data_IF_101481016951
#
_entry.id   IF_101481016951
#
_cell.length_a   1.000
_cell.length_b   1.000
_cell.length_c   1.000
_cell.angle_alpha   90.00
_cell.angle_beta   90.00
_cell.angle_gamma   90.00
#
_symmetry.space_group_name_H-M   'P 1'
#
loop_
_entity.id
_entity.type
_entity.pdbx_description
1 polymer ?
#
# COMPACT_ATOMS: atom_id res chain seq x y z
N UNK A 1 -6.39 4.22 9.42
CA UNK A 1 -7.85 4.04 8.49
C UNK A 1 -8.73 5.13 8.14
N UNK A 2 -8.67 5.47 6.76
CA UNK A 2 -9.32 7.18 7.03
C UNK A 2 -10.88 7.05 6.26
N UNK A 3 -11.77 7.71 6.55
CA UNK A 3 -12.63 8.17 5.74
C UNK A 3 -12.34 8.37 4.93
N UNK A 4 -13.38 8.01 3.64
CA UNK A 4 -13.28 8.56 2.37
C UNK A 4 -14.13 10.21 2.08
N UNK A 5 -15.00 10.43 3.19
CA UNK A 5 -15.98 11.48 2.90
C UNK A 5 -15.65 12.50 3.77
N UNK A 6 -14.98 12.55 4.95
CA UNK A 6 -14.81 13.64 6.12
C UNK A 6 -12.97 13.48 6.30
N UNK A 7 -12.42 12.14 5.65
CA UNK A 7 -10.99 12.42 5.69
C UNK A 7 -10.56 12.19 7.83
N UNK A 8 -11.57 11.69 8.26
CA UNK A 8 -11.72 11.39 9.57
C UNK A 8 -10.54 10.32 9.60
N UNK A 9 -9.60 10.30 10.66
CA UNK A 9 -8.96 8.82 10.91
C UNK A 9 -9.55 7.96 12.26
N UNK A 10 -9.95 6.69 11.75
CA UNK A 10 -11.24 5.77 12.08
C UNK A 10 -10.21 4.97 12.95
N UNK A 11 -8.84 4.77 12.75
CA UNK A 11 -7.99 3.50 13.31
C UNK A 11 -6.75 3.64 12.73
N UNK A 12 -5.77 3.45 13.50
CA UNK A 12 -4.62 3.36 13.66
C UNK A 12 -3.87 1.87 13.89
N UNK A 13 -3.38 1.08 12.66
CA UNK A 13 -2.59 -0.10 12.96
C UNK A 13 -1.18 -0.10 13.03
N UNK A 14 -0.71 -0.14 14.20
CA UNK A 14 0.83 -0.31 14.15
C UNK A 14 1.81 -1.41 14.73
N UNK A 15 2.29 -2.61 13.80
CA UNK A 15 2.71 -3.81 15.23
C UNK A 15 3.87 -4.09 14.19
N UNK A 16 4.68 -4.13 15.28
CA UNK A 16 6.23 -4.63 14.31
C UNK A 16 6.30 -6.86 14.46
N UNK A 17 6.87 -6.80 13.41
CA UNK A 17 6.81 -8.45 12.85
C UNK A 17 8.43 -8.59 13.29
N UNK A 18 8.32 -9.95 14.40
CA UNK A 18 9.30 -10.57 14.68
C UNK A 18 9.75 -11.16 13.93
N UNK A 19 11.31 -11.46 13.56
CA UNK A 19 12.47 -12.16 12.24
C UNK A 19 11.30 -13.30 12.62
N UNK A 20 11.09 -14.31 11.09
CA UNK A 20 10.63 -15.12 11.01
C UNK A 20 11.43 -15.84 9.51
N UNK A 21 11.27 -17.64 9.64
CA UNK A 21 11.82 -18.15 8.75
C UNK A 21 11.50 -18.36 7.49
N UNK A 22 12.39 -18.73 6.83
CA UNK A 22 11.62 -18.44 5.18
C UNK A 22 10.48 -20.10 5.16
N UNK A 23 11.08 -21.07 5.89
CA UNK A 23 9.76 -22.21 6.01
C UNK A 23 9.81 -22.60 4.33
N UNK A 24 8.78 -22.91 3.85
CA UNK A 24 8.43 -23.19 3.31
C UNK A 24 8.19 -22.53 1.74
N UNK A 25 8.19 -21.28 2.00
CA UNK A 25 8.00 -20.10 1.35
C UNK A 25 9.10 -19.98 0.07
N UNK A 26 9.23 -20.51 -1.34
CA UNK A 26 9.70 -20.33 -2.06
C UNK A 26 9.17 -19.50 -2.77
N UNK A 27 10.22 -18.45 -3.46
CA UNK A 27 9.88 -17.65 -4.80
C UNK A 27 10.41 -18.71 -5.76
N UNK A 28 8.90 -18.94 -6.95
CA UNK A 28 9.35 -19.98 -7.74
C UNK A 28 10.57 -19.53 -8.83
N UNK A 29 11.43 -19.96 -8.54
CA UNK A 29 13.09 -19.83 -9.72
C UNK A 29 13.10 -20.92 -10.22
N UNK A 30 13.43 -21.00 -11.30
CA UNK A 30 13.51 -22.40 -11.86
C UNK A 30 13.83 -23.50 -11.39
N UNK A 31 12.75 -24.52 -11.46
CA UNK A 31 13.53 -25.74 -10.37
C UNK A 31 14.87 -26.49 -11.02
N UNK A 32 15.49 -26.44 -9.87
CA UNK A 32 16.56 -27.27 -9.96
C UNK A 32 16.73 -28.35 -8.91
N UNK A 33 17.26 -29.59 -9.58
CA UNK A 33 17.52 -30.29 -8.89
C UNK A 33 18.28 -30.25 -7.15
N UNK A 34 17.69 -30.23 -6.19
CA UNK A 34 18.50 -30.27 -5.01
C UNK A 34 18.42 -31.28 -3.97
N UNK A 35 19.26 -31.37 -3.00
CA UNK A 35 19.67 -32.87 -2.09
C UNK A 35 18.45 -32.01 -0.87
N UNK A 36 18.07 -33.61 -0.11
CA UNK A 36 17.05 -33.17 0.99
C UNK A 36 17.67 -32.06 2.21
N UNK A 37 19.13 -32.19 2.70
CA UNK A 37 19.52 -31.54 3.73
C UNK A 37 19.71 -30.25 3.11
N UNK A 38 19.51 -29.64 1.66
CA UNK A 38 20.05 -28.60 1.72
C UNK A 38 18.28 -27.73 1.49
N UNK A 39 17.61 -28.21 1.73
CA UNK A 39 15.93 -28.31 1.71
C UNK A 39 15.59 -27.76 3.13
N UNK A 40 15.81 -28.37 3.89
CA UNK A 40 15.96 -28.34 5.23
C UNK A 40 16.66 -27.32 6.10
N UNK A 41 18.10 -27.13 5.48
CA UNK A 41 18.70 -26.15 5.70
C UNK A 41 17.84 -24.57 5.21
N UNK A 42 18.06 -25.02 4.01
CA UNK A 42 16.75 -23.75 3.90
C UNK A 42 15.41 -23.38 4.16
N UNK A 43 14.78 -24.33 4.62
CA UNK A 43 13.37 -24.10 5.34
C UNK A 43 13.76 -23.01 6.81
N UNK A 44 15.03 -23.83 7.23
CA UNK A 44 15.14 -23.21 8.07
C UNK A 44 15.53 -21.80 8.43
N UNK A 45 16.24 -21.02 7.49
CA UNK A 45 16.99 -19.94 7.24
C UNK A 45 15.83 -19.16 7.33
N UNK A 46 16.44 -17.60 7.97
CA UNK A 46 15.72 -16.45 7.80
C UNK A 46 15.87 -15.56 6.65
N UNK A 47 14.71 -14.86 6.41
CA UNK A 47 14.69 -13.84 5.39
C UNK A 47 16.35 -12.84 5.58
N UNK A 48 16.46 -12.21 4.80
CA UNK A 48 17.43 -11.34 4.80
C UNK A 48 17.41 -9.95 5.06
N UNK A 49 17.84 -9.59 6.34
CA UNK A 49 17.89 -8.08 7.06
C UNK A 49 19.51 -7.11 6.45
N UNK A 50 18.71 -6.20 5.57
CA UNK A 50 19.57 -5.69 4.44
C UNK A 50 20.03 -4.18 5.73
N UNK A 51 21.37 -4.75 6.08
CA UNK A 51 22.26 -3.35 7.17
C UNK A 51 21.46 -1.90 7.37
N UNK A 52 21.72 -1.98 5.54
CA UNK A 52 21.10 -0.54 5.32
C UNK A 52 19.69 0.06 5.57
N UNK A 53 19.27 -0.97 5.16
CA UNK A 53 17.37 -0.75 5.46
C UNK A 53 17.42 -0.48 7.35
N UNK A 54 18.13 -1.00 7.90
CA UNK A 54 17.82 -1.08 9.24
C UNK A 54 18.44 0.37 9.73
N UNK A 55 19.48 0.83 9.12
CA UNK A 55 20.09 2.25 9.36
C UNK A 55 19.08 2.95 9.17
N UNK A 56 18.42 3.20 8.27
CA UNK A 56 17.56 3.94 7.83
C UNK A 56 16.43 4.16 8.42
N UNK A 57 15.91 3.12 8.70
CA UNK A 57 14.36 2.98 9.92
C UNK A 57 14.64 3.16 11.16
N UNK A 58 15.93 2.92 11.80
CA UNK A 58 16.24 3.50 12.92
C UNK A 58 16.13 1.86 13.58
N UNK A 59 15.54 0.71 13.23
CA UNK A 59 15.17 -0.36 13.42
C UNK A 59 16.50 -1.51 13.91
N UNK A 60 16.58 -2.29 14.98
CA UNK A 60 17.85 -3.20 15.25
C UNK A 60 16.71 -4.61 15.47
N UNK A 61 17.68 -5.59 14.66
CA UNK A 61 17.27 -7.05 14.45
C UNK A 61 16.49 -7.61 16.22
N UNK A 62 17.37 -6.62 16.99
CA UNK A 62 17.37 -7.03 18.45
C UNK A 62 15.65 -6.18 19.30
N UNK A 63 15.55 -5.51 18.84
CA UNK A 63 14.29 -4.63 19.09
C UNK A 63 13.08 -5.52 18.07
N UNK A 64 13.48 -5.83 17.10
CA UNK A 64 12.47 -6.81 16.55
C UNK A 64 11.93 -8.08 17.37
N UNK A 65 12.82 -8.71 17.60
CA UNK A 65 13.06 -10.05 18.38
C UNK A 65 12.04 -9.39 19.74
N UNK A 66 12.57 -8.14 20.31
CA UNK A 66 11.64 -8.10 21.45
C UNK A 66 10.38 -7.64 21.36
N UNK A 67 9.75 -6.80 20.83
CA UNK A 67 8.63 -5.64 20.66
C UNK A 67 8.08 -6.26 19.44
N UNK A 68 8.30 -7.53 18.76
CA UNK A 68 7.83 -7.83 17.20
C UNK A 68 6.72 -9.12 18.11
N UNK A 69 5.74 -8.95 16.87
CA UNK A 69 4.71 -10.18 17.52
C UNK A 69 4.77 -11.23 16.14
N UNK A 70 4.45 -12.55 16.13
CA UNK A 70 4.52 -13.49 15.32
C UNK A 70 3.49 -13.19 14.09
N UNK A 71 4.07 -13.54 12.76
CA UNK A 71 3.52 -13.03 11.34
C UNK A 71 2.42 -13.38 11.35
N UNK A 72 1.69 -14.57 11.61
CA UNK A 72 0.01 -15.03 11.52
C UNK A 72 -0.48 -14.09 12.87
N UNK A 73 -0.37 -13.59 13.79
CA UNK A 73 -0.84 -12.91 14.66
C UNK A 73 -0.86 -11.62 14.33
N UNK A 74 0.08 -11.15 13.45
CA UNK A 74 -0.28 -9.69 13.31
C UNK A 74 -1.34 -10.19 11.48
N UNK A 75 -1.06 -10.83 10.89
CA UNK A 75 -2.07 -11.01 9.96
C UNK A 75 -3.10 -11.01 10.28
N UNK A 76 -3.96 -11.53 11.31
CA UNK A 76 -5.33 -11.93 12.12
C UNK A 76 -5.58 -10.69 12.55
N UNK A 77 -4.43 -9.91 13.28
CA UNK A 77 -4.76 -8.48 13.63
C UNK A 77 -5.04 -7.19 12.58
N UNK A 78 -4.61 -7.65 12.24
CA UNK A 78 -4.71 -6.73 10.45
C UNK A 78 -6.19 -6.95 9.84
N UNK A 79 -6.39 -8.43 9.94
CA UNK A 79 -8.25 -8.59 8.99
C UNK A 79 -8.90 -8.10 10.21
N UNK A 80 -8.80 -8.19 11.50
CA UNK A 80 -9.59 -7.75 12.46
C UNK A 80 -9.78 -6.35 12.43
N UNK A 81 -8.47 -5.37 12.37
CA UNK A 81 -8.22 -4.08 12.53
C UNK A 81 -9.19 -3.60 11.37
N UNK A 82 -9.30 -4.21 9.91
CA UNK A 82 -10.03 -3.84 8.70
C UNK A 82 -11.82 -3.67 9.20
N UNK A 83 -11.99 -5.21 9.22
CA UNK A 83 -13.77 -5.68 9.92
C UNK A 83 -13.67 -4.88 10.72
N UNK A 84 -13.24 -4.28 11.58
CA UNK A 84 -13.98 -3.33 12.63
C UNK A 84 -14.05 -2.38 12.60
N UNK A 85 -12.99 -1.45 11.38
CA UNK A 85 -13.43 -0.92 10.85
C UNK A 85 -13.62 -0.27 9.69
N UNK A 86 -14.04 -1.46 9.00
CA UNK A 86 -15.50 -1.16 7.62
C UNK A 86 -17.34 -1.10 8.21
N UNK A 87 -17.69 -0.01 8.10
CA UNK A 87 -18.92 0.41 8.25
C UNK A 87 -20.13 -0.90 7.97
N UNK A 88 -19.69 -1.60 6.60
CA UNK A 88 -21.01 -2.36 5.91
C UNK A 88 -19.81 -3.71 4.93
N UNK A 89 -20.74 -4.62 4.37
CA UNK A 89 -20.25 -5.47 3.82
C UNK A 89 -20.72 -5.91 2.30
N UNK A 90 -20.58 -4.97 1.44
CA UNK A 90 -20.73 -4.05 -0.09
C UNK A 90 -19.72 -4.16 -0.08
N UNK A 91 -19.14 -4.07 -1.27
CA UNK A 91 -17.79 -3.87 -2.28
C UNK A 91 -17.21 -2.51 -2.17
N UNK A 92 -18.73 -1.55 -1.85
CA UNK A 92 -18.33 0.23 -1.76
C UNK A 92 -17.94 0.19 -0.30
N UNK A 93 -18.10 -0.42 0.70
CA UNK A 93 -17.65 -0.13 1.86
C UNK A 93 -16.40 -0.47 2.62
N UNK A 94 -15.33 -1.37 1.49
CA UNK A 94 -14.18 -2.34 1.51
C UNK A 94 -13.27 -1.02 1.21
N UNK A 95 -12.03 -1.04 2.12
CA UNK A 95 -11.24 0.37 1.67
C UNK A 95 -10.54 0.08 0.82
N UNK A 96 -10.13 0.84 0.03
CA UNK A 96 -8.80 0.74 -0.92
C UNK A 96 -7.70 1.14 -0.26
N UNK A 97 -6.29 0.46 -0.69
CA UNK A 97 -4.93 0.75 -0.24
C UNK A 97 -4.76 2.53 -0.90
N UNK A 98 -3.60 3.25 -0.26
CA UNK A 98 -3.55 4.57 -0.59
C UNK A 98 -2.00 4.67 -0.51
N UNK A 99 -1.28 4.89 -0.98
CA UNK A 99 0.45 4.93 -1.00
C UNK A 99 0.98 5.95 -1.53
N UNK A 100 2.41 5.96 -1.57
CA UNK A 100 3.31 7.00 -2.59
C UNK A 100 4.59 5.95 -2.84
N UNK A 101 4.30 5.85 -4.32
CA UNK A 101 4.85 4.45 -4.86
C UNK A 101 4.44 3.14 -4.57
N UNK A 102 3.05 2.89 -4.33
CA UNK A 102 2.69 1.76 -3.73
C UNK A 102 2.87 0.23 -4.45
N UNK A 103 3.18 0.28 -5.59
CA UNK A 103 3.85 -0.64 -5.91
C UNK A 103 4.66 -2.08 -5.24
N UNK A 104 5.91 -0.79 -4.45
CA UNK A 104 6.64 -1.15 -3.22
C UNK A 104 5.98 -2.01 -2.58
N UNK A 105 5.31 -1.14 -1.47
CA UNK A 105 4.47 -1.51 -0.33
C UNK A 105 3.37 -2.83 -0.88
N UNK A 106 2.64 -2.50 -1.80
CA UNK A 106 2.20 -3.68 -2.37
C UNK A 106 2.76 -4.93 -2.58
N UNK A 107 4.30 -5.25 -3.05
CA UNK A 107 4.55 -6.59 -2.86
C UNK A 107 5.16 -6.76 -1.69
N UNK A 108 5.25 -6.12 -0.85
CA UNK A 108 5.32 -6.77 0.84
C UNK A 108 4.13 -7.20 1.29
N UNK A 109 3.16 -6.47 0.91
CA UNK A 109 1.49 -6.86 1.36
C UNK A 109 1.44 -8.07 1.14
N UNK A 110 1.47 -8.55 -0.49
CA UNK A 110 1.25 -9.46 -1.34
C UNK A 110 1.96 -10.44 -0.30
N UNK A 111 3.60 -10.74 -0.73
CA UNK A 111 4.50 -11.70 0.27
C UNK A 111 3.99 -11.76 1.38
N UNK A 112 3.25 -10.72 2.70
CA UNK A 112 2.95 -11.17 3.59
C UNK A 112 1.94 -12.05 3.97
N UNK A 113 0.42 -11.70 3.09
CA UNK A 113 -0.46 -12.69 2.95
C UNK A 113 -0.48 -14.22 2.44
N UNK A 114 0.46 -14.35 1.39
CA UNK A 114 0.88 -15.60 0.65
C UNK A 114 1.72 -15.96 1.56
N UNK A 115 2.53 -15.27 2.15
CA UNK A 115 3.16 -16.67 3.26
C UNK A 115 2.07 -16.65 4.71
N UNK A 116 1.46 -15.76 5.10
CA UNK A 116 0.45 -16.60 6.15
C UNK A 116 -0.55 -16.88 5.57
N UNK A 117 -0.66 -17.79 4.41
CA UNK A 117 -1.63 -18.43 3.54
C UNK A 117 -2.99 -17.75 3.79
N UNK A 118 -3.50 -16.25 3.95
CA UNK A 118 -4.40 -15.39 3.99
C UNK A 118 -4.72 -14.65 2.76
N UNK A 119 -4.27 -15.05 1.87
CA UNK A 119 -4.28 -14.42 0.79
C UNK A 119 -6.68 -13.94 0.09
N UNK A 120 -6.84 -14.95 0.82
CA UNK A 120 -7.90 -15.27 0.72
C UNK A 120 -9.22 -14.27 1.66
N UNK A 121 -8.52 -13.86 2.71
CA UNK A 121 -9.67 -13.23 4.15
C UNK A 121 -8.74 -12.02 3.52
N UNK A 122 -7.31 -11.26 2.91
CA UNK A 122 -6.93 -10.21 2.11
C UNK A 122 -7.72 -9.85 0.82
N UNK A 123 -8.54 -10.85 0.16
CA UNK A 123 -9.61 -10.23 -0.92
C UNK A 123 -10.84 -9.87 -0.24
N UNK A 124 -11.10 -10.78 1.08
CA UNK A 124 -12.33 -10.69 0.97
C UNK A 124 -12.79 -9.40 2.11
N UNK A 125 -11.39 -9.02 2.43
CA UNK A 125 -11.40 -7.39 3.28
C UNK A 125 -10.87 -6.10 2.53
N UNK A 126 -10.65 -6.37 1.53
CA UNK A 126 -9.92 -5.16 0.89
C UNK A 126 -11.02 -4.77 -0.46
N UNK A 127 -11.34 -3.65 -0.86
CA UNK A 127 -11.63 -3.57 -2.54
C UNK A 127 -10.74 -4.03 -3.38
N UNK A 128 -11.19 -4.66 -4.14
CA UNK A 128 -10.44 -5.22 -5.70
C UNK A 128 -11.05 -5.82 -6.87
N UNK A 129 -10.50 -6.47 -7.49
CA UNK A 129 -11.03 -7.60 -8.29
C UNK A 129 -9.98 -9.00 -8.84
N UNK A 130 -10.48 -9.84 -9.15
CA UNK A 130 -10.16 -11.32 -9.44
C UNK A 130 -10.00 -11.08 -10.91
N UNK A 131 -8.53 -11.42 -11.53
CA UNK A 131 -8.23 -11.67 -12.78
C UNK A 131 -8.74 -13.04 -12.89
N UNK A 132 -8.94 -13.69 -14.56
CA UNK A 132 -9.19 -14.95 -15.03
C UNK A 132 -8.73 -16.64 -14.29
N UNK A 133 -7.56 -16.01 -13.92
CA UNK A 133 -6.83 -16.84 -12.86
C UNK A 133 -6.90 -16.74 -11.27
N UNK A 134 -8.22 -16.13 -10.92
CA UNK A 134 -8.18 -15.77 -9.09
C UNK A 134 -7.45 -15.02 -8.89
N UNK A 135 -6.11 -14.38 -9.53
CA UNK A 135 -5.52 -13.39 -8.82
C UNK A 135 -6.09 -12.00 -8.14
N UNK A 136 -5.93 -11.90 -6.96
CA UNK A 136 -6.57 -10.68 -6.45
C UNK A 136 -5.74 -9.58 -7.04
N UNK A 137 -6.57 -8.43 -7.37
CA UNK A 137 -5.66 -6.72 -7.76
C UNK A 137 -6.51 -5.98 -6.97
N UNK A 138 -6.08 -5.43 -5.91
CA UNK A 138 -6.62 -4.56 -5.19
C UNK A 138 -6.56 -3.80 -5.37
N UNK A 139 -7.56 -2.71 -5.31
CA UNK A 139 -8.16 -1.12 -5.92
C UNK A 139 -6.99 -0.49 -5.16
N UNK A 140 -6.34 0.43 -5.90
CA UNK A 140 -5.03 1.31 -5.11
C UNK A 140 -5.28 3.09 -5.84
N UNK A 141 -4.58 3.99 -5.19
CA UNK A 141 -4.34 4.82 -5.14
C UNK A 141 -2.92 5.27 -5.27
N UNK A 142 -2.17 5.68 -6.14
CA UNK A 142 -0.88 6.20 -5.85
C UNK A 142 -0.69 7.76 -5.54
N UNK A 143 -0.39 8.03 -4.63
CA UNK A 143 0.04 10.03 -4.33
C UNK A 143 0.80 10.54 -4.68
N UNK A 144 2.33 9.16 -5.73
CA UNK A 144 3.46 9.86 -6.94
C UNK A 144 2.41 10.08 -7.82
N UNK A 145 1.43 9.11 -8.30
CA UNK A 145 0.76 9.26 -9.59
C UNK A 145 0.01 10.66 -9.77
N UNK A 146 -0.92 10.89 -8.64
CA UNK A 146 -1.62 12.17 -8.32
C UNK A 146 -0.74 13.14 -8.70
N UNK A 147 0.28 13.29 -7.66
CA UNK A 147 1.06 14.58 -7.38
C UNK A 147 1.74 14.56 -8.86
N UNK A 148 2.16 13.88 -9.73
CA UNK A 148 2.57 13.90 -11.40
C UNK A 148 1.60 14.61 -12.19
N UNK A 149 0.14 14.22 -11.77
CA UNK A 149 -1.00 14.98 -12.50
C UNK A 149 -1.12 16.30 -12.30
N UNK A 150 -0.39 16.58 -10.78
CA UNK A 150 -0.84 17.52 -10.26
C UNK A 150 0.14 18.98 -10.46
N UNK A 151 1.60 18.30 -11.23
CA UNK A 151 2.53 19.39 -11.29
C UNK A 151 3.43 18.98 -12.38
N UNK A 152 3.23 17.84 -13.15
CA UNK A 152 3.79 17.83 -14.40
C UNK A 152 3.82 18.97 -15.40
N UNK A 153 3.01 20.04 -15.47
CA UNK A 153 3.66 21.36 -15.69
C UNK A 153 4.37 22.30 -15.24
N UNK A 154 4.92 22.31 -13.97
CA UNK A 154 5.73 23.08 -13.29
C UNK A 154 6.96 22.64 -13.06
N UNK A 155 7.51 23.35 -14.08
CA UNK A 155 8.95 23.04 -14.31
C UNK A 155 10.23 22.95 -12.92
N UNK A 156 9.80 23.35 -11.69
CA UNK A 156 10.49 23.84 -10.48
C UNK A 156 10.04 22.40 -9.87
N UNK A 157 9.42 22.02 -10.27
CA UNK A 157 9.10 19.95 -9.61
C UNK A 157 9.95 19.32 -10.46
N UNK A 158 11.09 18.95 -9.77
CA UNK A 158 12.00 18.22 -10.60
C UNK A 158 12.33 17.23 -10.03
N UNK A 159 10.91 16.34 -9.08
CA UNK A 159 11.12 15.12 -7.92
C UNK A 159 10.19 14.89 -7.23
N UNK A 160 9.28 13.67 -7.53
CA UNK A 160 8.55 13.34 -6.98
C UNK A 160 8.65 12.37 -5.88
N UNK A 161 9.48 12.73 -5.17
CA UNK A 161 9.53 12.34 -3.61
C UNK A 161 8.57 12.92 -2.36
N UNK A 162 7.92 11.58 -1.77
CA UNK A 162 7.42 12.02 -0.55
C UNK A 162 8.01 13.04 0.35
N UNK A 163 9.11 13.44 0.79
CA UNK A 163 9.53 14.65 1.28
C UNK A 163 9.68 15.84 0.56
N UNK A 164 9.78 16.08 -0.93
CA UNK A 164 9.80 17.63 -1.72
C UNK A 164 8.66 17.48 -1.82
N UNK A 165 7.27 16.42 -2.31
CA UNK A 165 6.28 16.94 -2.15
C UNK A 165 5.39 17.74 -0.84
N UNK A 166 5.72 16.88 0.14
CA UNK A 166 5.54 17.05 1.54
C UNK A 166 5.88 19.12 1.50
N UNK A 167 7.11 19.05 1.34
CA UNK A 167 7.22 20.16 1.28
C UNK A 167 6.58 21.81 0.23
N UNK A 168 6.78 21.40 -0.75
CA UNK A 168 5.45 21.88 -1.55
C UNK A 168 4.46 22.25 -1.25
N UNK A 169 3.69 20.90 -0.51
CA UNK A 169 2.47 21.50 0.07
C UNK A 169 2.03 21.93 1.14
N UNK A 170 3.28 22.34 1.97
CA UNK A 170 3.24 22.86 3.48
C UNK A 170 2.60 22.03 4.39
N UNK A 171 3.19 20.06 4.02
CA UNK A 171 2.92 19.22 5.63
C UNK A 171 4.00 19.27 5.82
N UNK A 172 3.96 18.67 7.03
CA UNK A 172 5.01 19.08 8.59
C UNK A 172 5.12 17.57 8.43
N UNK A 173 6.27 17.01 8.02
CA UNK A 173 6.94 15.96 8.21
C UNK A 173 7.93 15.74 9.37
N UNK A 174 6.61 14.93 10.71
CA UNK A 174 7.26 14.93 11.89
C UNK A 174 7.94 13.59 11.94
N UNK A 175 8.93 13.25 12.45
CA UNK A 175 10.02 11.63 12.37
C UNK A 175 10.14 10.90 11.17
N UNK A 176 10.76 11.30 10.57
CA UNK A 176 11.17 10.49 8.87
C UNK A 176 11.61 8.86 9.40
N UNK A 177 11.88 8.95 10.73
CA UNK A 177 12.42 7.44 10.17
C UNK A 177 10.99 6.81 11.09
N UNK A 178 9.83 6.68 11.24
CA UNK A 178 8.81 5.80 11.45
C UNK A 178 7.76 5.64 10.36
N UNK A 179 7.56 4.30 10.06
CA UNK A 179 6.29 3.98 8.90
C UNK A 179 5.41 4.93 9.04
N UNK A 180 4.63 5.42 10.61
CA UNK A 180 3.63 6.28 10.68
C UNK A 180 3.66 7.42 10.22
N UNK A 181 4.93 8.11 10.15
CA UNK A 181 5.40 9.61 9.59
C UNK A 181 4.83 9.83 7.92
N UNK A 182 5.79 8.31 7.36
CA UNK A 182 5.32 8.46 5.52
C UNK A 182 3.52 8.25 5.57
N UNK A 183 3.10 7.71 6.60
CA UNK A 183 1.48 7.14 6.35
C UNK A 183 0.99 8.74 6.49
N UNK A 184 1.24 9.60 7.77
CA UNK A 184 0.93 10.54 8.02
C UNK A 184 0.72 11.47 6.48
N UNK A 185 2.00 11.82 6.32
CA UNK A 185 2.54 12.65 4.95
C UNK A 185 1.93 12.15 3.40
N UNK A 186 1.92 10.72 3.50
CA UNK A 186 0.94 10.32 2.56
C UNK A 186 -0.61 10.31 2.37
N UNK A 187 -1.52 10.48 3.39
CA UNK A 187 -2.45 10.84 4.01
C UNK A 187 -2.79 12.20 3.54
N UNK A 188 -1.89 13.17 4.00
CA UNK A 188 -1.99 14.36 4.00
C UNK A 188 -1.85 15.17 2.81
N UNK A 189 -1.08 14.30 1.50
CA UNK A 189 -0.99 14.73 0.13
C UNK A 189 -2.37 13.92 -0.53
N UNK A 190 -2.78 12.53 -0.52
CA UNK A 190 -4.59 12.15 -0.70
C UNK A 190 -5.26 13.24 -0.18
N UNK A 191 -5.70 13.48 0.99
CA UNK A 191 -6.54 14.27 1.64
C UNK A 191 -6.34 15.98 0.79
N UNK A 192 -5.70 16.88 0.49
CA UNK A 192 -5.09 17.52 -0.23
C UNK A 192 -5.78 17.76 -1.73
N UNK A 193 -5.33 16.98 -2.24
CA UNK A 193 -5.53 16.02 -3.90
C UNK A 193 -7.07 15.79 -3.84
N UNK A 194 -7.75 15.33 -2.65
CA UNK A 194 -8.94 14.73 -3.41
C UNK A 194 -10.11 15.78 -2.86
N UNK A 195 -9.75 16.92 -1.96
CA UNK A 195 -10.18 18.59 -1.41
C UNK A 195 -10.39 19.22 -3.13
N UNK A 196 -9.10 18.99 -3.41
CA UNK A 196 -8.90 19.69 -4.83
C UNK A 196 -10.13 19.41 -5.35
N UNK A 197 -9.91 18.47 -6.20
CA UNK A 197 -10.76 17.71 -6.95
C UNK A 197 -12.03 17.75 -6.61
N UNK A 198 -12.87 17.92 -5.04
CA UNK A 198 -14.10 17.54 -4.90
C UNK A 198 -14.83 19.68 -5.29
N UNK A 199 -14.01 20.41 -4.59
CA UNK A 199 -13.98 21.73 -4.76
C UNK A 199 -13.79 22.01 -5.94
N UNK A 200 -13.48 21.70 -7.16
CA UNK A 200 -13.42 22.02 -8.53
C UNK A 200 -13.60 23.10 -8.38
N UNK A 201 -12.52 24.60 -9.01
CA UNK A 201 -12.47 25.66 -9.05
C UNK A 201 -14.13 25.90 -9.60
N UNK A 202 -15.39 26.74 -9.39
CA UNK A 202 -16.63 27.47 -9.79
C UNK A 202 -16.28 28.23 -10.56
N UNK A 203 -16.27 27.94 -11.89
CA UNK A 203 -16.00 29.21 -13.30
C UNK A 203 -14.95 28.49 -14.10
N UNK A 204 -14.45 27.62 -14.24
CA UNK A 204 -13.28 27.64 -15.36
C UNK A 204 -13.82 25.58 -16.01
N UNK A 205 -14.14 26.43 -16.96
CA UNK A 205 -14.77 25.46 -17.74
C UNK A 205 -13.25 25.01 -18.84
N UNK A 206 -12.25 25.78 -18.54
CA UNK A 206 -11.21 25.60 -19.43
C UNK A 206 -10.69 24.36 -19.50
N UNK A 207 -10.89 23.20 -19.84
CA UNK A 207 -10.88 22.05 -19.22
C UNK A 207 -11.65 20.82 -19.77
N UNK A 208 -13.24 21.24 -20.11
CA UNK A 208 -13.96 20.18 -20.28
C UNK A 208 -14.03 19.96 -21.90
N UNK A 209 -13.78 18.36 -21.24
CA UNK A 209 -13.75 17.67 -23.19
C UNK A 209 -14.99 18.19 -23.56
N UNK A 210 -14.22 17.85 -25.08
CA UNK A 210 -15.71 18.59 -26.10
C UNK A 210 -16.62 17.37 -25.84
N UNK A 211 -17.90 17.34 -25.78
CA UNK A 211 -18.83 16.43 -25.50
C UNK A 211 -19.17 15.75 -26.95
N UNK A 212 -18.41 14.47 -26.80
CA UNK A 212 -18.50 13.76 -28.27
C UNK A 212 -19.90 13.67 -28.20
N UNK A 213 -20.74 13.71 -29.52
CA UNK A 213 -22.00 13.24 -29.74
C UNK A 213 -22.13 11.66 -29.30
N UNK A 214 -23.01 11.13 -29.00
CA UNK A 214 -23.71 9.54 -28.41
C UNK A 214 -23.88 8.84 -29.71
N UNK A 215 -22.82 8.87 -30.64
CA UNK A 215 -23.01 8.01 -31.92
C UNK A 215 -22.54 6.44 -31.82
N UNK A 216 -22.39 5.46 -30.44
CA UNK A 216 -21.66 4.79 -30.61
C UNK A 216 -23.02 3.06 -31.43
N UNK A 217 -22.79 3.51 -32.85
CA UNK A 217 -23.31 1.93 -33.44
C UNK A 217 -23.33 0.55 -33.00
N UNK A 218 -21.99 -0.03 -32.95
CA UNK A 218 -21.07 -1.02 -32.30
C UNK A 218 -19.40 -0.67 -31.69
N UNK A 219 -19.18 -1.41 -30.95
CA UNK A 219 -17.83 -1.56 -30.38
C UNK A 219 -17.39 -2.48 -31.48
N UNK A 220 -16.08 -1.83 -32.35
CA UNK A 220 -15.31 -3.03 -31.99
C UNK A 220 -13.90 -3.12 -31.54
N UNK A 221 -13.37 -4.29 -31.58
CA UNK A 221 -12.55 -4.80 -30.59
C UNK A 221 -11.23 -4.81 -31.47
#
# INVERSE_FOLDING_TARGET
>A
MVRLDTYEIIGVFDEYIKPYPKGDFHINTNKTLRKKREIEKEESAYFEYNPQALKVTGLSVDFLNKNGKDINEVADSIISFIKKCTLGTSKVYKPILVGHNIPFDLNFLFHFFIYTGKMKEFSDVFNGTEDIFGNFHPQMIDTMTLSRMAFADDPEVTTYKLGSLTEIMGIELVDAHSSMADVEATNGLFTIFSNRMRCGSVGDDSGLIKQAEKTRVHFKI
#
